data_IF_310072609386
#
_entry.id   IF_310072609386
#
_cell.length_a   1.000
_cell.length_b   1.000
_cell.length_c   1.000
_cell.angle_alpha   90.00
_cell.angle_beta   90.00
_cell.angle_gamma   90.00
#
_symmetry.space_group_name_H-M   'P 1'
#
loop_
_entity.id
_entity.type
_entity.pdbx_description
1 polymer ?
#
# COMPACT_ATOMS: atom_id res chain seq x y z
N UNK A 1 6.50 6.33 -21.65
CA UNK A 1 7.35 6.29 -21.82
C UNK A 1 8.66 6.94 -21.75
N UNK A 2 10.12 6.54 -21.62
CA UNK A 2 10.92 7.93 -21.26
C UNK A 2 12.15 6.79 -20.79
N UNK A 3 13.42 7.64 -21.05
CA UNK A 3 14.49 7.27 -20.08
C UNK A 3 14.83 7.27 -18.76
N UNK A 4 15.48 6.87 -18.28
CA UNK A 4 15.49 6.42 -16.81
C UNK A 4 15.87 8.06 -16.54
N UNK A 5 15.22 8.41 -14.94
CA UNK A 5 15.39 9.58 -14.42
C UNK A 5 14.73 10.77 -15.29
N UNK A 6 13.39 10.61 -16.30
CA UNK A 6 12.94 11.79 -16.83
C UNK A 6 11.48 11.93 -16.15
N UNK A 7 11.61 11.47 -15.02
CA UNK A 7 9.90 11.75 -14.03
C UNK A 7 9.31 10.79 -14.63
N UNK A 8 8.89 9.56 -15.17
CA UNK A 8 8.11 8.87 -15.46
C UNK A 8 7.01 8.65 -13.64
N UNK A 9 8.12 8.15 -12.84
CA UNK A 9 7.93 7.58 -11.83
C UNK A 9 7.09 8.52 -10.79
N UNK A 10 7.58 10.03 -11.05
CA UNK A 10 6.84 11.44 -10.26
C UNK A 10 5.59 11.63 -11.12
N UNK A 11 5.02 11.27 -12.30
CA UNK A 11 3.70 11.52 -12.54
C UNK A 11 3.17 10.10 -12.11
N UNK A 12 3.16 8.89 -12.38
CA UNK A 12 2.20 7.99 -11.39
C UNK A 12 2.58 8.11 -9.88
N UNK A 13 3.35 8.66 -9.30
CA UNK A 13 3.17 9.20 -7.56
C UNK A 13 2.31 10.56 -7.68
N UNK A 14 2.29 11.85 -8.94
CA UNK A 14 1.20 12.98 -8.77
C UNK A 14 -0.05 12.14 -8.77
N UNK A 15 -0.26 10.90 -9.03
CA UNK A 15 -1.55 10.75 -9.76
C UNK A 15 -1.96 9.77 -7.90
N UNK A 16 -1.29 9.10 -7.69
CA UNK A 16 -1.24 8.35 -6.26
C UNK A 16 -1.34 9.51 -5.49
N UNK A 17 -0.94 10.55 -5.74
CA UNK A 17 -0.91 11.35 -4.14
C UNK A 17 -2.43 12.98 -4.19
N UNK A 18 -2.63 12.68 -5.57
CA UNK A 18 -4.17 13.18 -5.58
C UNK A 18 -5.53 12.52 -5.01
N UNK A 19 -4.88 10.75 -5.48
CA UNK A 19 -5.88 9.62 -4.25
C UNK A 19 -5.55 9.74 -2.79
N UNK A 20 -4.21 9.39 -2.73
CA UNK A 20 -4.34 9.00 -1.27
C UNK A 20 -3.56 10.59 -0.30
N UNK A 21 -3.55 11.78 -0.86
CA UNK A 21 -3.33 12.84 -0.11
C UNK A 21 -2.28 12.91 0.18
N UNK A 22 -1.45 12.13 0.19
CA UNK A 22 0.39 11.43 0.54
C UNK A 22 1.27 10.94 -0.75
N UNK A 23 2.47 11.01 -1.09
CA UNK A 23 3.33 10.15 -1.92
C UNK A 23 3.07 8.96 -1.48
N UNK A 24 2.97 7.77 -2.70
CA UNK A 24 3.52 6.49 -2.19
C UNK A 24 4.87 6.04 -1.65
N UNK A 25 6.12 6.70 -1.89
CA UNK A 25 7.46 6.65 -1.36
C UNK A 25 7.29 6.62 0.21
N UNK A 26 6.03 7.54 0.64
CA UNK A 26 6.50 8.29 2.08
C UNK A 26 7.54 9.40 2.54
N UNK A 27 8.07 9.82 1.52
CA UNK A 27 8.64 10.94 1.57
C UNK A 27 7.68 12.50 2.52
N UNK A 28 8.56 13.11 2.81
CA UNK A 28 7.63 13.95 3.53
C UNK A 28 7.46 15.35 2.09
N UNK A 29 5.82 15.61 2.67
CA UNK A 29 5.29 16.35 1.57
C UNK A 29 6.12 17.48 0.64
N UNK A 30 7.42 17.77 1.58
CA UNK A 30 8.14 18.98 1.67
C UNK A 30 9.05 18.96 0.11
N UNK A 31 8.92 17.18 0.08
CA UNK A 31 10.02 16.94 -1.07
C UNK A 31 9.02 17.16 -2.21
N UNK A 32 7.84 17.19 -2.28
CA UNK A 32 7.59 17.44 -3.62
C UNK A 32 7.33 18.43 -4.10
N UNK A 33 7.61 19.66 -3.66
CA UNK A 33 8.28 20.92 -3.80
C UNK A 33 9.34 20.82 -4.59
N UNK A 34 9.20 21.32 -6.03
CA UNK A 34 10.40 21.82 -6.28
C UNK A 34 12.18 22.27 -6.05
N UNK A 35 12.80 22.15 -5.92
CA UNK A 35 13.95 22.69 -4.91
C UNK A 35 13.87 23.94 -5.32
N UNK A 36 13.88 24.94 -4.82
CA UNK A 36 13.71 26.48 -4.89
C UNK A 36 12.48 27.24 -4.94
N UNK A 37 11.86 26.58 -5.40
CA UNK A 37 10.17 26.78 -5.08
C UNK A 37 10.15 26.84 -3.93
N UNK A 38 8.97 27.89 -3.21
CA UNK A 38 7.81 27.57 -2.53
C UNK A 38 6.54 27.21 -2.36
N UNK A 39 5.94 26.27 -3.33
CA UNK A 39 4.78 25.89 -3.62
C UNK A 39 4.64 25.03 -4.88
N UNK A 40 3.85 23.66 -4.88
CA UNK A 40 3.41 22.97 -5.84
C UNK A 40 2.26 22.87 -6.03
N UNK A 41 1.61 22.36 -6.72
CA UNK A 41 -0.10 22.30 -7.26
C UNK A 41 -0.21 20.91 -7.71
N UNK A 42 -1.09 20.22 -7.57
CA UNK A 42 -1.54 18.66 -8.53
C UNK A 42 -3.37 19.14 -8.96
N UNK A 43 -3.03 19.07 -10.00
CA UNK A 43 -4.66 19.24 -10.56
C UNK A 43 -4.94 17.53 -11.34
N UNK A 44 -6.20 17.38 -10.91
CA UNK A 44 -6.64 15.99 -11.67
C UNK A 44 -7.94 15.89 -11.89
N UNK A 45 -8.40 15.81 -13.12
CA UNK A 45 -10.26 15.91 -13.37
C UNK A 45 -10.60 14.25 -13.82
N UNK A 46 -11.35 13.52 -13.07
CA UNK A 46 -11.80 12.16 -12.90
C UNK A 46 -13.48 12.34 -13.58
N UNK A 47 -13.24 11.58 -14.78
CA UNK A 47 -15.03 11.01 -14.79
C UNK A 47 -15.07 9.44 -13.92
N UNK A 48 -16.22 9.80 -13.40
CA UNK A 48 -17.01 8.43 -12.70
C UNK A 48 -17.97 7.53 -13.55
N UNK A 49 -17.91 6.09 -13.47
CA UNK A 49 -18.85 5.52 -14.03
C UNK A 49 -20.08 6.16 -14.22
N UNK A 50 -20.64 7.15 -13.32
CA UNK A 50 -21.87 7.18 -13.23
C UNK A 50 -22.36 8.75 -14.06
N UNK A 51 -21.21 9.09 -14.77
CA UNK A 51 -21.19 10.17 -15.32
C UNK A 51 -20.52 11.76 -15.02
N UNK A 52 -20.05 11.57 -13.36
CA UNK A 52 -20.03 12.75 -12.60
C UNK A 52 -18.85 12.96 -13.00
N UNK A 53 -18.23 14.40 -12.67
CA UNK A 53 -16.80 14.63 -12.62
C UNK A 53 -15.97 15.24 -11.80
N UNK A 54 -15.07 15.06 -10.98
CA UNK A 54 -15.08 15.02 -9.82
C UNK A 54 -13.31 16.14 -10.48
N UNK A 55 -13.23 17.53 -9.73
CA UNK A 55 -12.06 18.37 -9.89
C UNK A 55 -11.51 17.74 -8.61
N UNK A 56 -10.12 17.53 -8.76
CA UNK A 56 -9.13 17.53 -7.25
C UNK A 56 -8.08 18.09 -7.21
N UNK A 57 -7.81 18.94 -6.41
CA UNK A 57 -6.76 20.29 -6.41
C UNK A 57 -6.25 20.13 -5.09
N UNK A 58 -4.81 20.02 -5.08
CA UNK A 58 -3.73 19.76 -3.93
C UNK A 58 -2.50 20.66 -4.07
N UNK A 59 -3.04 21.76 -3.32
CA UNK A 59 -1.67 22.39 -3.02
C UNK A 59 -1.00 22.21 -1.78
N UNK A 60 0.63 22.72 -2.08
CA UNK A 60 1.27 22.75 -1.04
C UNK A 60 2.03 23.52 -1.08
N UNK A 61 2.06 24.54 0.11
CA UNK A 61 3.21 25.19 0.32
C UNK A 61 4.04 25.28 1.48
N UNK A 62 5.57 25.62 1.32
CA UNK A 62 6.34 25.32 2.23
C UNK A 62 6.64 26.41 3.19
N UNK A 63 7.38 26.23 4.13
CA UNK A 63 7.76 27.68 5.10
C UNK A 63 9.13 27.98 4.60
N UNK A 64 8.91 29.26 4.13
CA UNK A 64 10.37 30.35 3.95
C UNK A 64 11.95 29.35 4.08
N UNK A 65 12.59 29.08 3.66
CA UNK A 65 13.88 28.67 4.40
C UNK A 65 14.88 29.28 4.92
N UNK A 66 15.43 29.36 5.93
CA UNK A 66 16.65 29.41 6.70
C UNK A 66 17.47 28.19 5.79
N UNK A 67 18.60 27.89 5.23
CA UNK A 67 19.51 27.68 4.09
C UNK A 67 19.55 26.08 4.36
N UNK A 68 19.29 25.20 5.37
CA UNK A 68 19.70 24.24 5.88
C UNK A 68 18.69 22.80 6.23
N UNK A 69 17.88 23.71 6.41
CA UNK A 69 16.79 22.06 6.91
C UNK A 69 15.51 21.97 5.85
N UNK A 70 15.42 20.77 5.76
CA UNK A 70 14.44 19.64 4.56
C UNK A 70 13.15 20.79 4.99
N UNK A 71 12.83 21.55 4.40
CA UNK A 71 11.63 22.49 4.33
C UNK A 71 10.52 21.71 5.53
N UNK A 72 10.21 22.55 6.11
CA UNK A 72 8.84 22.09 7.00
C UNK A 72 7.35 22.52 5.93
N UNK A 73 6.45 21.90 5.82
CA UNK A 73 5.67 22.50 4.95
C UNK A 73 4.68 23.31 5.97
N UNK A 74 4.24 24.31 5.08
CA UNK A 74 3.59 25.88 5.43
C UNK A 74 1.73 25.22 5.52
N UNK A 75 1.89 24.99 4.75
CA UNK A 75 0.08 24.69 4.47
C UNK A 75 -0.02 23.27 3.16
N UNK A 76 -1.15 22.72 3.28
CA UNK A 76 -1.38 21.16 2.97
C UNK A 76 -3.18 21.57 2.67
N UNK A 77 -3.45 21.94 1.43
CA UNK A 77 -4.59 22.26 0.69
C UNK A 77 -5.44 21.14 0.03
N UNK A 78 -6.72 20.75 -0.45
CA UNK A 78 -6.91 19.83 -0.71
C UNK A 78 -8.66 20.28 -0.89
N UNK A 79 -9.17 20.38 -2.14
CA UNK A 79 -10.00 21.01 -2.84
C UNK A 79 -10.65 19.49 -3.82
N UNK A 80 -12.11 19.85 -3.68
CA UNK A 80 -12.43 18.93 -4.41
C UNK A 80 -13.78 19.91 -5.24
N UNK A 81 -14.20 19.79 -6.62
CA UNK A 81 -14.99 20.92 -7.27
C UNK A 81 -14.51 22.21 -6.55
N UNK A 82 -13.68 22.80 -6.12
CA UNK A 82 -13.55 24.39 -6.05
C UNK A 82 -13.77 24.24 -4.39
N UNK A 83 -14.21 23.10 -3.26
CA UNK A 83 -15.04 23.42 -1.98
C UNK A 83 -13.33 22.61 -1.02
N UNK A 84 -12.75 23.26 -0.33
CA UNK A 84 -12.23 22.65 0.75
C UNK A 84 -12.56 21.49 1.48
N UNK A 85 -11.36 20.20 1.52
CA UNK A 85 -12.20 19.33 2.74
C UNK A 85 -11.40 20.12 4.08
N UNK A 86 -12.65 19.74 5.17
CA UNK A 86 -12.26 20.18 6.74
C UNK A 86 -11.53 18.76 6.97
N UNK A 87 -10.95 17.73 6.56
CA UNK A 87 -10.12 16.89 7.10
C UNK A 87 -9.91 16.15 5.62
N UNK A 88 -8.75 15.93 5.46
CA UNK A 88 -8.05 14.87 4.22
C UNK A 88 -8.69 13.85 4.49
N UNK A 89 -8.86 13.09 5.48
CA UNK A 89 -9.04 12.05 5.48
C UNK A 89 -10.67 11.53 4.98
N UNK A 90 -11.94 12.71 4.49
CA UNK A 90 -13.14 12.51 3.62
C UNK A 90 -12.34 12.35 2.36
N UNK A 91 -11.20 12.32 2.02
CA UNK A 91 -11.10 12.13 0.54
C UNK A 91 -10.91 10.54 0.21
N UNK A 92 -10.03 10.23 0.99
CA UNK A 92 -9.64 8.31 1.34
C UNK A 92 -10.69 7.89 0.74
N UNK A 93 -10.81 6.86 -0.21
CA UNK A 93 -11.71 6.19 -1.42
C UNK A 93 -12.12 6.82 -1.84
N UNK A 94 -12.40 7.71 -2.08
CA UNK A 94 -13.29 8.44 -3.43
C UNK A 94 -12.35 8.27 -4.71
N UNK A 95 -10.86 7.91 -4.86
CA UNK A 95 -10.89 7.45 -6.20
C UNK A 95 -9.61 6.53 -5.53
N UNK A 96 -10.27 4.88 -5.51
CA UNK A 96 -9.20 3.97 -5.44
C UNK A 96 -8.29 3.82 -6.05
N UNK A 97 -7.12 3.13 -5.35
CA UNK A 97 -5.98 3.28 -6.62
C UNK A 97 -5.05 2.24 -5.97
N UNK A 98 -4.69 1.65 -6.66
CA UNK A 98 -3.30 0.15 -6.60
C UNK A 98 -1.98 0.78 -6.84
N UNK A 99 -0.91 1.06 -6.59
CA UNK A 99 0.49 1.52 -6.87
C UNK A 99 1.37 0.30 -6.87
N UNK A 100 2.04 -0.35 -7.82
CA UNK A 100 3.12 -1.46 -8.43
C UNK A 100 4.39 -0.84 -8.21
N UNK A 101 5.31 -0.72 -8.01
CA UNK A 101 6.49 -0.22 -7.97
C UNK A 101 8.24 -1.12 -7.80
N UNK A 102 9.33 -1.08 -8.20
CA UNK A 102 10.42 -1.58 -7.79
C UNK A 102 10.12 -1.59 -6.07
N UNK A 103 10.10 -0.58 -5.53
CA UNK A 103 10.16 -0.19 -3.88
C UNK A 103 9.11 -1.14 -3.21
N UNK A 104 8.07 -1.46 -3.84
CA UNK A 104 7.17 -2.68 -3.34
C UNK A 104 8.01 -4.08 -2.64
N UNK A 105 9.63 -4.41 -3.16
CA UNK A 105 10.50 -5.22 -2.33
C UNK A 105 10.32 -4.98 -0.95
N UNK A 106 10.15 -3.64 -0.59
CA UNK A 106 10.45 -3.40 1.00
C UNK A 106 9.61 -4.25 1.87
N UNK A 107 7.73 -4.71 1.16
CA UNK A 107 6.96 -5.36 2.02
C UNK A 107 7.72 -6.89 2.09
N UNK A 108 8.32 -7.65 1.22
CA UNK A 108 8.87 -8.60 1.65
C UNK A 108 10.20 -8.42 2.51
N UNK A 109 10.97 -7.67 2.21
CA UNK A 109 12.69 -7.82 2.55
C UNK A 109 12.44 -7.20 4.08
N UNK A 110 11.58 -6.02 4.22
CA UNK A 110 11.45 -5.22 5.49
C UNK A 110 11.03 -5.70 6.67
N UNK A 111 10.62 -5.09 7.42
CA UNK A 111 10.26 -5.13 8.75
C UNK A 111 8.46 -5.23 8.49
N UNK A 112 7.95 -5.83 9.77
CA UNK A 112 6.21 -5.69 9.84
C UNK A 112 5.88 -4.21 9.36
N UNK A 113 6.22 -3.45 9.47
CA UNK A 113 5.98 -1.80 9.57
C UNK A 113 5.53 -2.07 7.91
N UNK A 114 6.40 -1.87 7.44
CA UNK A 114 5.96 -1.88 5.58
C UNK A 114 4.93 -2.34 5.38
N UNK A 115 4.41 -4.02 5.99
CA UNK A 115 3.30 -5.01 5.36
C UNK A 115 1.86 -3.44 6.29
N UNK A 116 2.10 -3.35 7.73
CA UNK A 116 1.09 -2.67 8.35
C UNK A 116 0.79 -1.47 7.62
N UNK A 117 1.55 -0.77 7.06
CA UNK A 117 1.64 0.64 5.93
C UNK A 117 0.56 -0.47 5.23
N UNK A 118 0.71 -1.17 4.13
CA UNK A 118 0.92 -1.92 2.75
C UNK A 118 -1.31 -1.92 3.68
N UNK A 119 -1.21 -2.90 4.32
CA UNK A 119 -3.16 -3.32 5.05
C UNK A 119 -3.53 -1.71 5.20
N UNK A 120 -2.82 -1.15 6.04
CA UNK A 120 -3.77 0.23 6.51
C UNK A 120 -3.92 0.64 5.45
N UNK A 121 -3.24 1.51 4.04
CA UNK A 121 -3.39 1.72 3.49
C UNK A 121 -4.58 1.35 2.22
N UNK A 122 -4.38 0.11 2.48
CA UNK A 122 -5.69 -1.00 1.74
C UNK A 122 -7.09 -0.64 2.14
N UNK A 123 -7.23 -0.95 3.39
CA UNK A 123 -8.72 -0.84 4.52
C UNK A 123 -8.80 0.39 4.25
N UNK A 124 -8.09 1.54 4.40
CA UNK A 124 -8.04 2.90 4.72
C UNK A 124 -9.06 3.36 3.24
N UNK A 125 -9.07 2.86 2.15
CA UNK A 125 -9.45 3.05 0.96
C UNK A 125 -10.97 2.46 0.57
N UNK A 126 -11.23 1.32 1.46
CA UNK A 126 -12.37 0.75 1.46
C UNK A 126 -13.66 0.80 2.56
N UNK A 127 -12.79 1.10 4.09
CA UNK A 127 -13.21 1.43 5.37
C UNK A 127 -12.96 2.26 5.80
N UNK A 128 -14.01 3.51 5.74
CA UNK A 128 -14.09 4.63 6.53
C UNK A 128 -13.63 4.84 7.99
N UNK A 129 -14.24 3.75 8.36
CA UNK A 129 -14.49 3.69 10.19
C UNK A 129 -12.78 2.79 10.10
N UNK A 130 -12.63 1.71 9.45
CA UNK A 130 -11.31 1.66 9.93
C UNK A 130 -10.35 2.77 9.75
N UNK A 131 -10.02 3.83 9.03
CA UNK A 131 -9.57 5.26 8.97
C UNK A 131 -9.56 6.18 9.90
N UNK A 132 -10.93 6.12 10.43
CA UNK A 132 -10.56 6.75 11.87
C UNK A 132 -10.57 6.06 12.56
N UNK A 133 -10.78 4.54 12.71
CA UNK A 133 -9.73 3.79 14.18
C UNK A 133 -8.51 4.10 14.24
N UNK A 134 -8.03 3.28 13.07
CA UNK A 134 -6.37 3.72 13.20
C UNK A 134 -6.03 4.98 13.10
N UNK A 135 -6.51 5.79 12.72
CA UNK A 135 -6.35 7.62 13.27
C UNK A 135 -6.16 7.12 14.81
N UNK A 136 -7.32 6.85 15.37
CA UNK A 136 -7.75 7.24 16.53
C UNK A 136 -6.93 6.53 17.47
N UNK A 137 -6.08 5.12 17.14
CA UNK A 137 -5.32 4.39 17.96
C UNK A 137 -4.00 4.75 18.01
N UNK A 138 -3.47 5.34 16.77
CA UNK A 138 -2.27 5.52 17.16
C UNK A 138 -2.08 7.19 17.93
N UNK A 139 -3.11 8.10 17.66
CA UNK A 139 -3.25 9.25 18.54
C UNK A 139 -2.96 8.35 20.18
N UNK A 140 -3.84 7.94 20.16
CA UNK A 140 -3.67 7.28 21.70
C UNK A 140 -2.12 6.62 22.28
N UNK A 141 -1.72 5.70 21.13
CA UNK A 141 -1.18 4.89 21.72
C UNK A 141 0.49 6.12 21.45
N UNK A 142 0.26 7.25 21.12
CA UNK A 142 1.27 8.61 21.09
C UNK A 142 1.55 8.78 22.64
N UNK A 143 -0.32 9.49 22.97
CA UNK A 143 -0.56 9.72 23.99
C UNK A 143 -0.11 8.89 25.36
N UNK A 144 0.20 7.51 25.42
CA UNK A 144 0.34 6.70 25.98
C UNK A 144 2.04 7.13 26.14
N UNK A 145 2.34 6.40 25.40
CA UNK A 145 3.83 6.18 25.26
C UNK A 145 4.69 7.82 25.66
N UNK A 146 3.74 8.99 25.70
CA UNK A 146 4.07 10.34 26.41
C UNK A 146 3.98 9.65 27.61
N UNK A 147 3.16 9.32 28.64
CA UNK A 147 2.59 9.38 29.93
C UNK A 147 3.82 8.28 30.41
N UNK A 148 4.18 6.96 29.63
CA UNK A 148 5.11 6.00 29.78
C UNK A 148 6.57 6.50 30.21
N UNK A 149 6.57 7.52 29.48
CA UNK A 149 8.08 8.82 29.76
C UNK A 149 7.80 9.37 30.47
N UNK A 150 6.73 9.74 31.20
CA UNK A 150 6.97 11.02 32.00
C UNK A 150 6.60 10.07 33.66
N UNK A 151 7.74 10.22 34.74
CA UNK A 151 8.32 9.23 35.76
C UNK A 151 6.41 9.19 36.91
N UNK A 152 5.68 10.69 36.58
CA UNK A 152 5.02 11.18 37.31
C UNK A 152 3.24 10.65 37.34
N UNK A 153 3.13 9.89 36.05
CA UNK A 153 1.63 9.59 35.71
C UNK A 153 0.91 9.26 36.48
N UNK A 154 -0.50 9.37 36.23
CA UNK A 154 -1.68 8.27 37.06
C UNK A 154 -1.55 7.65 36.23
N UNK A 155 -1.86 6.21 37.19
CA UNK A 155 -2.32 5.14 36.58
C UNK A 155 -3.23 5.28 36.02
N UNK A 156 -4.63 5.70 37.04
CA UNK A 156 -6.26 5.76 36.42
C UNK A 156 -6.33 6.18 34.96
N UNK A 157 -5.06 7.38 34.75
CA UNK A 157 -5.06 8.27 33.18
C UNK A 157 -4.82 7.22 32.33
N UNK A 158 -3.26 6.33 32.70
CA UNK A 158 -2.69 4.93 31.61
C UNK A 158 -3.69 4.35 31.10
N UNK A 159 -4.87 3.40 32.54
CA UNK A 159 -6.13 2.42 32.36
C UNK A 159 -7.10 3.47 32.04
N UNK A 160 -7.39 4.87 31.69
CA UNK A 160 -8.43 5.50 30.65
C UNK A 160 -8.29 5.17 29.51
N UNK A 161 -7.05 5.46 28.67
CA UNK A 161 -6.15 5.24 27.89
C UNK A 161 -6.41 3.96 26.77
N UNK A 162 -6.12 2.69 28.00
CA UNK A 162 -6.26 1.58 27.61
C UNK A 162 -7.46 1.53 27.19
N UNK A 163 -8.48 1.96 28.07
CA UNK A 163 -10.26 1.24 27.48
C UNK A 163 -10.64 1.94 26.34
N UNK A 164 -9.99 3.28 26.00
CA UNK A 164 -9.81 3.78 24.56
C UNK A 164 -9.28 2.63 23.75
N UNK A 165 -8.17 2.20 23.80
CA UNK A 165 -7.20 2.06 22.86
C UNK A 165 -8.04 0.35 22.53
N UNK A 166 -8.75 -0.36 23.78
CA UNK A 166 -9.48 -1.46 23.03
C UNK A 166 -10.08 -1.56 22.25
N UNK A 167 -11.05 -0.69 22.27
CA UNK A 167 -12.61 -0.58 21.21
C UNK A 167 -11.56 -0.37 19.57
N UNK A 168 -10.50 0.53 19.50
CA UNK A 168 -10.11 0.68 18.21
C UNK A 168 -9.40 -0.37 17.77
N UNK A 169 -8.40 -1.07 18.73
CA UNK A 169 -7.21 -1.96 18.64
C UNK A 169 -8.00 -3.03 18.01
N UNK A 170 -9.26 -3.85 18.84
CA UNK A 170 -10.52 -4.77 18.05
C UNK A 170 -10.86 -4.64 17.03
N UNK A 171 -11.45 -3.96 16.81
CA UNK A 171 -11.82 -3.06 15.39
C UNK A 171 -10.97 -3.65 14.37
N UNK A 172 -9.27 -3.04 14.42
CA UNK A 172 -8.45 -2.65 13.47
C UNK A 172 -7.94 -4.45 13.36
N UNK A 173 -7.75 -4.94 14.38
CA UNK A 173 -7.35 -6.43 14.35
C UNK A 173 -8.45 -7.50 13.46
N UNK A 174 -9.70 -7.22 13.97
CA UNK A 174 -10.59 -7.84 13.03
C UNK A 174 -10.55 -7.91 11.54
N UNK A 175 -10.41 -6.42 11.46
CA UNK A 175 -10.84 -6.07 9.84
C UNK A 175 -8.90 -6.58 9.12
N UNK A 176 -7.98 -6.65 9.29
CA UNK A 176 -6.95 -6.91 9.38
C UNK A 176 -6.93 -8.61 9.09
N UNK A 177 -7.21 -9.10 10.03
CA UNK A 177 -7.47 -10.73 9.74
C UNK A 177 -8.15 -11.59 8.92
N UNK A 178 -9.43 -10.56 8.73
CA UNK A 178 -10.63 -10.82 7.63
C UNK A 178 -9.53 -10.47 6.23
N UNK A 179 -9.37 -9.63 6.12
CA UNK A 179 -8.69 -9.26 5.14
C UNK A 179 -7.58 -10.20 4.58
N UNK A 180 -6.60 -10.46 5.58
CA UNK A 180 -5.79 -11.60 5.25
C UNK A 180 -6.20 -12.78 4.59
N UNK A 181 -7.01 -13.45 5.59
CA UNK A 181 -7.89 -14.35 5.28
C UNK A 181 -8.15 -14.27 2.97
N UNK A 182 -9.11 -12.99 3.26
CA UNK A 182 -9.66 -12.67 1.95
C UNK A 182 -8.40 -12.58 0.97
N UNK A 183 -7.30 -11.66 0.86
CA UNK A 183 -6.25 -12.18 0.27
C UNK A 183 -5.36 -13.48 0.04
N UNK A 184 -5.47 -14.46 1.18
CA UNK A 184 -5.00 -15.64 0.55
C UNK A 184 -4.97 -16.25 -0.85
N UNK A 185 -6.20 -16.54 -0.79
CA UNK A 185 -7.19 -17.46 -1.88
C UNK A 185 -6.52 -16.67 -3.16
N UNK A 186 -6.43 -14.99 -3.90
CA UNK A 186 -6.69 -14.91 -4.85
C UNK A 186 -4.95 -14.38 -4.92
N UNK A 187 -4.13 -14.15 -3.90
CA UNK A 187 -2.95 -13.80 -4.23
C UNK A 187 -1.93 -15.58 -4.61
N UNK A 188 -3.06 -16.42 -3.92
CA UNK A 188 -2.21 -17.91 -4.04
C UNK A 188 -2.57 -18.42 -5.97
N UNK A 189 -3.78 -17.80 -6.41
CA UNK A 189 -4.45 -18.38 -7.55
C UNK A 189 -4.03 -17.74 -8.57
N UNK A 190 -2.83 -15.91 -8.25
CA UNK A 190 -2.59 -14.96 -9.34
C UNK A 190 -0.87 -15.31 -8.88
N UNK A 191 -0.26 -15.93 -8.03
CA UNK A 191 0.81 -16.22 -8.03
C UNK A 191 0.79 -17.68 -8.50
N UNK A 192 0.31 -18.39 -8.80
CA UNK A 192 -0.29 -19.68 -9.46
C UNK A 192 -0.09 -19.40 -10.98
N UNK A 193 -0.27 -18.37 -11.51
CA UNK A 193 -0.91 -18.40 -12.67
C UNK A 193 0.86 -17.80 -13.39
N UNK A 194 1.53 -16.68 -12.72
CA UNK A 194 2.24 -15.78 -12.56
C UNK A 194 3.73 -17.00 -12.60
N UNK A 195 3.73 -17.95 -11.83
CA UNK A 195 4.47 -18.67 -11.42
C UNK A 195 4.95 -19.83 -12.52
N UNK A 196 3.44 -20.59 -13.22
CA UNK A 196 3.47 -22.39 -13.93
C UNK A 196 3.32 -22.89 -12.59
N UNK A 197 3.01 -22.72 -11.69
CA UNK A 197 2.26 -23.53 -10.60
C UNK A 197 3.07 -24.68 -9.78
N UNK A 198 4.19 -24.30 -9.87
CA UNK A 198 5.49 -25.13 -8.94
C UNK A 198 5.46 -24.42 -7.90
N UNK A 199 4.75 -23.87 -6.99
CA UNK A 199 4.97 -23.91 -6.24
C UNK A 199 3.26 -22.98 -5.30
N UNK A 200 3.09 -22.84 -4.14
CA UNK A 200 2.25 -22.27 -3.44
C UNK A 200 2.35 -21.10 -2.42
N UNK A 201 1.86 -20.15 -2.01
CA UNK A 201 2.10 -19.22 -1.53
C UNK A 201 0.51 -18.76 -0.49
N UNK A 202 1.27 -18.43 0.42
CA UNK A 202 -0.33 -18.22 1.89
C UNK A 202 0.24 -16.73 2.34
N UNK A 203 -0.44 -15.91 2.54
CA UNK A 203 -0.53 -15.00 4.22
C UNK A 203 -1.05 -15.43 5.48
N UNK A 204 0.07 -14.79 6.18
CA UNK A 204 -0.57 -15.24 7.76
C UNK A 204 -0.87 -14.35 8.82
N UNK A 205 -1.37 -13.99 9.23
CA UNK A 205 -1.63 -12.31 10.03
C UNK A 205 -1.22 -12.74 11.51
N UNK A 206 -0.34 -12.35 12.33
CA UNK A 206 -0.21 -12.81 13.80
C UNK A 206 -0.22 -11.40 14.18
N UNK A 207 -1.11 -11.96 15.64
CA UNK A 207 -1.25 -10.72 16.17
C UNK A 207 -1.33 -11.27 17.91
N UNK A 208 -0.77 -10.71 19.01
CA UNK A 208 -1.06 -11.14 20.29
C UNK A 208 -2.42 -11.23 20.56
N UNK A 209 -3.35 -10.53 20.25
CA UNK A 209 -4.56 -10.57 19.95
C UNK A 209 -5.51 -12.06 19.69
N UNK A 210 -4.35 -12.72 18.71
CA UNK A 210 -5.15 -14.02 18.38
C UNK A 210 -5.28 -15.04 20.01
N UNK A 211 -4.09 -14.32 20.83
CA UNK A 211 -3.84 -14.97 22.19
C UNK A 211 -5.07 -14.58 23.39
N UNK A 212 -5.02 -13.29 23.61
CA UNK A 212 -5.97 -12.87 24.85
C UNK A 212 -6.02 -11.39 23.97
N UNK A 213 -7.38 -10.80 25.26
CA UNK A 213 -7.54 -9.68 24.72
C UNK A 213 -6.72 -8.12 24.74
N UNK A 214 -7.11 -7.33 24.48
CA UNK A 214 -6.29 -6.21 24.65
C UNK A 214 -5.86 -5.31 25.91
N UNK A 215 -7.03 -5.31 26.82
CA UNK A 215 -6.30 -5.04 27.97
C UNK A 215 -6.07 -5.58 29.02
N UNK A 216 -5.59 -7.47 28.84
CA UNK A 216 -5.58 -8.40 29.09
C UNK A 216 -3.87 -8.27 28.76
N UNK A 217 -3.40 -8.05 27.60
CA UNK A 217 -2.22 -7.52 26.75
C UNK A 217 -1.22 -6.49 27.59
N UNK A 218 -2.16 -5.20 27.31
CA UNK A 218 -1.55 -4.01 27.99
C UNK A 218 -1.22 -4.64 30.00
N UNK A 219 -1.98 -5.18 30.40
CA UNK A 219 -1.70 -5.18 31.86
C UNK A 219 -0.48 -6.27 32.06
N UNK A 220 -0.23 -7.48 30.99
CA UNK A 220 0.52 -7.80 31.24
C UNK A 220 1.73 -7.59 30.58
N UNK A 221 1.86 -6.69 29.74
CA UNK A 221 3.20 -5.82 29.07
C UNK A 221 3.62 -4.58 30.21
N UNK A 222 2.75 -4.52 30.62
CA UNK A 222 2.63 -3.07 31.85
C UNK A 222 4.30 -2.51 32.09
N UNK A 223 4.65 -3.70 32.54
CA UNK A 223 6.34 -3.47 33.93
C UNK A 223 7.07 -3.42 32.61
N UNK A 224 7.33 -4.09 31.26
CA UNK A 224 8.36 -3.94 30.32
C UNK A 224 7.79 -2.98 29.77
N UNK A 225 6.66 -2.24 29.43
CA UNK A 225 6.21 -0.78 28.45
C UNK A 225 7.35 0.38 29.69
N UNK A 226 7.12 0.09 31.09
CA UNK A 226 7.74 1.19 32.02
C UNK A 226 8.99 1.35 31.88
N UNK A 227 9.62 -0.35 31.90
CA UNK A 227 11.34 0.04 31.60
C UNK A 227 11.88 0.44 29.87
N UNK A 228 10.48 0.36 29.34
CA UNK A 228 11.03 1.02 27.59
C UNK A 228 10.77 1.99 27.82
N UNK A 229 9.54 2.56 28.29
CA UNK A 229 9.02 4.44 28.18
C UNK A 229 8.37 4.33 26.85
N UNK A 230 7.62 2.89 26.38
CA UNK A 230 6.75 3.26 25.34
C UNK A 230 6.33 1.63 25.10
N UNK A 231 5.16 1.70 24.28
CA UNK A 231 3.86 0.67 24.40
C UNK A 231 4.94 -1.00 23.90
N UNK A 232 4.84 -2.05 24.26
CA UNK A 232 6.02 -3.01 23.53
C UNK A 232 5.28 -4.04 22.77
N UNK A 233 3.51 -3.93 23.03
CA UNK A 233 2.81 -5.26 22.51
C UNK A 233 1.26 -4.47 21.96
N UNK A 234 0.74 -5.62 21.10
CA UNK A 234 -0.55 -4.54 20.57
C UNK A 234 -0.46 -4.25 18.81
N UNK A 235 -1.59 -4.10 18.22
CA UNK A 235 -1.81 -4.44 17.00
C UNK A 235 -0.55 -3.39 16.15
N UNK A 236 -0.23 -2.69 16.74
CA UNK A 236 1.24 -1.90 16.24
C UNK A 236 2.55 -2.86 15.99
N UNK A 237 2.67 -3.65 16.61
CA UNK A 237 3.30 -4.87 16.53
C UNK A 237 3.35 -6.23 15.75
N UNK A 238 1.85 -5.90 15.31
CA UNK A 238 1.09 -7.31 14.28
C UNK A 238 2.33 -7.32 13.47
N UNK A 239 1.94 -8.20 12.35
CA UNK A 239 2.77 -8.96 11.38
C UNK A 239 1.75 -9.31 10.34
N UNK A 240 1.94 -9.48 8.78
CA UNK A 240 1.58 -10.15 7.52
C UNK A 240 2.71 -11.22 6.95
N UNK A 241 3.26 -12.09 7.36
CA UNK A 241 3.94 -13.46 7.04
C UNK A 241 3.53 -14.00 6.10
N UNK A 242 4.36 -13.31 4.88
CA UNK A 242 4.20 -14.42 3.42
C UNK A 242 5.09 -15.51 3.75
N UNK A 243 4.42 -16.42 3.00
CA UNK A 243 4.87 -18.17 2.85
C UNK A 243 5.10 -18.71 1.31
N UNK A 244 5.90 -19.32 1.28
CA UNK A 244 6.16 -20.15 -0.04
C UNK A 244 6.13 -22.03 0.69
N UNK A 245 5.72 -22.57 -0.25
CA UNK A 245 5.94 -23.59 -0.33
C UNK A 245 6.59 -24.37 -1.95
N UNK A 246 7.03 -25.11 -1.82
CA UNK A 246 7.62 -25.98 -2.83
C UNK A 246 6.49 -27.45 -3.36
N UNK A 247 5.74 -27.04 -4.64
CA UNK A 247 4.64 -28.75 -4.81
C UNK A 247 5.45 -29.63 -5.21
N UNK A 248 6.57 -30.24 -4.77
CA UNK A 248 7.15 -31.46 -4.90
C UNK A 248 6.77 -32.27 -3.32
N UNK A 249 6.93 -33.36 -4.07
CA UNK A 249 6.04 -35.00 -3.89
C UNK A 249 6.63 -34.62 -1.92
N UNK A 250 5.52 -34.94 -0.88
CA UNK A 250 5.51 -34.73 0.50
C UNK A 250 7.10 -35.04 0.54
N UNK A 251 8.04 -34.87 0.98
CA UNK A 251 8.87 -35.10 2.19
C UNK A 251 8.48 -35.97 3.31
N UNK A 252 8.03 -36.82 3.29
CA UNK A 252 8.03 -37.30 4.61
C UNK A 252 9.01 -36.90 6.05
N UNK A 253 8.09 -35.37 6.54
CA UNK A 253 9.12 -35.26 7.52
C UNK A 253 8.21 -35.63 8.33
N UNK A 254 9.34 -36.50 9.41
CA UNK A 254 8.57 -37.41 10.99
C UNK A 254 7.36 -36.21 11.78
N UNK A 255 7.90 -34.72 11.59
CA UNK A 255 7.48 -34.18 12.30
C UNK A 255 5.83 -32.89 11.78
N UNK A 256 5.41 -33.61 10.55
CA UNK A 256 4.31 -33.01 9.65
C UNK A 256 3.21 -33.58 9.58
N UNK A 257 1.96 -33.75 9.88
CA UNK A 257 0.80 -34.31 9.85
C UNK A 257 0.96 -35.09 8.16
N UNK A 258 0.62 -36.10 8.41
CA UNK A 258 0.52 -36.83 6.62
C UNK A 258 -0.78 -36.04 5.52
N UNK A 259 0.47 -35.25 4.73
CA UNK A 259 -0.53 -33.76 3.80
C UNK A 259 -0.45 -33.01 4.32
N UNK A 260 0.40 -32.07 4.94
CA UNK A 260 0.57 -30.82 4.87
C UNK A 260 1.96 -30.71 4.39
N UNK A 261 2.02 -29.95 3.12
CA UNK A 261 2.97 -29.30 2.52
C UNK A 261 4.05 -28.11 4.06
N UNK A 262 4.90 -28.06 3.84
CA UNK A 262 6.01 -26.95 5.02
C UNK A 262 6.09 -26.02 4.00
N UNK A 263 5.24 -24.77 4.83
CA UNK A 263 5.45 -23.43 4.13
C UNK A 263 6.76 -22.54 4.88
N UNK A 264 7.53 -22.03 4.27
CA UNK A 264 8.60 -21.30 4.79
C UNK A 264 8.74 -19.76 4.26
N UNK A 265 9.28 -18.97 5.25
CA UNK A 265 8.80 -17.49 5.15
C UNK A 265 9.49 -16.71 3.55
N UNK A 266 8.88 -16.53 2.48
CA UNK A 266 9.20 -16.12 1.41
C UNK A 266 10.58 -15.12 1.22
N UNK A 267 10.96 -14.24 2.26
CA UNK A 267 11.89 -13.21 2.66
C UNK A 267 13.43 -14.81 2.36
N UNK A 268 13.32 -15.51 3.24
CA UNK A 268 14.64 -16.23 3.60
C UNK A 268 14.31 -17.30 2.54
N UNK A 269 13.55 -18.03 1.96
CA UNK A 269 13.91 -19.39 1.09
C UNK A 269 12.95 -19.00 -0.92
N UNK A 270 12.46 -17.82 -0.91
CA UNK A 270 12.23 -17.41 -2.05
C UNK A 270 13.41 -16.89 -2.61
N UNK A 271 13.45 -17.51 -4.01
CA UNK A 271 14.15 -16.66 -4.95
C UNK A 271 13.73 -15.12 -5.55
N UNK A 272 14.83 -14.15 -5.75
CA UNK A 272 14.43 -12.68 -6.25
C UNK A 272 13.04 -12.77 -7.45
N UNK A 273 13.44 -13.58 -7.92
CA UNK A 273 12.17 -13.89 -9.14
C UNK A 273 10.79 -14.45 -8.52
N UNK A 274 10.75 -15.05 -7.34
CA UNK A 274 9.96 -15.86 -6.79
C UNK A 274 9.01 -14.59 -5.59
N UNK A 275 9.44 -13.82 -5.54
CA UNK A 275 9.63 -12.81 -4.40
C UNK A 275 8.32 -11.64 -5.42
N UNK A 276 9.49 -11.43 -6.24
CA UNK A 276 8.56 -10.83 -7.35
C UNK A 276 7.39 -10.89 -8.01
N UNK A 277 7.58 -12.50 -7.97
CA UNK A 277 5.72 -12.75 -8.40
C UNK A 277 5.11 -12.53 -7.21
N UNK A 278 5.63 -13.12 -6.42
CA UNK A 278 4.12 -13.01 -5.27
C UNK A 278 3.74 -11.36 -5.08
N UNK A 279 5.26 -10.34 -5.02
CA UNK A 279 4.83 -8.91 -5.24
C UNK A 279 3.77 -8.38 -6.14
N UNK A 280 3.78 -8.99 -7.35
CA UNK A 280 2.73 -8.92 -8.37
C UNK A 280 1.41 -9.32 -8.01
N UNK A 281 1.34 -10.91 -7.92
CA UNK A 281 0.37 -11.27 -7.80
C UNK A 281 -0.31 -10.66 -6.20
N UNK A 282 0.22 -10.05 -4.97
CA UNK A 282 -0.22 -9.73 -3.99
C UNK A 282 -0.65 -8.33 -4.28
N UNK A 283 -0.31 -7.42 -5.16
CA UNK A 283 -1.48 -6.40 -5.86
C UNK A 283 -1.93 -6.54 -6.38
N UNK A 284 -2.60 -7.56 -7.65
CA UNK A 284 -3.32 -7.74 -8.46
C UNK A 284 -4.62 -8.21 -7.46
N UNK A 285 -4.22 -9.18 -6.74
CA UNK A 285 -4.87 -9.56 -5.52
C UNK A 285 -6.04 -8.12 -4.74
N UNK A 286 -4.62 -7.25 -4.75
CA UNK A 286 -5.39 -6.15 -3.71
C UNK A 286 -6.19 -5.33 -4.76
N UNK A 287 -5.55 -5.17 -5.62
CA UNK A 287 -6.68 -5.07 -7.04
C UNK A 287 -8.13 -5.49 -6.63
N UNK A 288 -8.33 -6.68 -7.01
CA UNK A 288 -9.41 -7.41 -6.98
C UNK A 288 -10.60 -7.29 -5.93
N UNK A 289 -10.03 -7.45 -4.75
CA UNK A 289 -10.45 -7.44 -3.56
C UNK A 289 -11.01 -5.69 -3.16
N UNK A 290 -9.87 -5.01 -3.54
CA UNK A 290 -10.48 -3.21 -3.74
C UNK A 290 -11.82 -3.27 -4.78
N UNK A 291 -11.78 -3.68 -5.51
CA UNK A 291 -13.15 -3.84 -6.83
C UNK A 291 -14.44 -4.26 -6.10
N UNK A 292 -14.31 -5.27 -5.29
CA UNK A 292 -15.16 -6.38 -4.78
C UNK A 292 -16.04 -5.48 -3.62
N UNK A 293 -14.91 -4.89 -2.72
CA UNK A 293 -15.42 -4.41 -1.63
C UNK A 293 -15.98 -2.89 -1.94
N UNK A 294 -15.46 -2.13 -2.88
CA UNK A 294 -15.53 -0.84 -3.76
C UNK A 294 -17.49 -1.02 -4.84
N UNK A 295 -18.06 -2.01 -4.60
CA UNK A 295 -19.24 -2.44 -5.41
C UNK A 295 -19.07 -2.34 -6.94
N UNK A 296 -18.03 -3.17 -7.39
CA UNK A 296 -17.50 -3.36 -8.34
C UNK A 296 -16.49 -2.16 -9.13
N UNK A 297 -16.37 -0.33 -8.60
CA UNK A 297 -15.67 0.25 -9.00
C UNK A 297 -14.22 0.18 -9.14
N UNK A 298 -13.75 0.10 -10.17
CA UNK A 298 -12.16 -0.57 -10.28
C UNK A 298 -11.32 0.61 -9.74
N UNK A 299 -10.12 0.62 -9.29
CA UNK A 299 -9.20 1.35 -8.43
C UNK A 299 -8.68 1.44 -9.73
N UNK A 300 -7.84 2.33 -9.94
CA UNK A 300 -6.82 3.05 -10.85
C UNK A 300 -5.32 2.25 -10.68
N UNK A 301 -5.27 1.53 -12.15
CA UNK A 301 -4.23 0.73 -11.12
C UNK A 301 -2.89 1.38 -12.00
N UNK A 302 -1.61 1.57 -11.05
CA UNK A 302 -0.57 1.91 -11.77
C UNK A 302 0.70 1.11 -11.21
N UNK A 303 1.30 0.89 -12.48
CA UNK A 303 2.52 -0.22 -13.03
C UNK A 303 3.82 1.08 -13.23
N UNK A 304 4.67 0.60 -12.36
CA UNK A 304 5.88 1.61 -12.43
C UNK A 304 7.09 0.49 -12.61
N UNK A 305 7.63 0.25 -13.53
CA UNK A 305 8.59 -0.38 -14.41
C UNK A 305 8.98 -1.92 -13.80
N UNK A 306 7.42 -1.94 -13.92
CA UNK A 306 7.50 -3.47 -12.91
C UNK A 306 7.75 -4.45 -14.33
N UNK A 307 8.05 -4.23 -15.50
CA UNK A 307 8.36 -5.57 -16.44
C UNK A 307 10.12 -5.38 -16.77
N UNK A 308 10.74 -4.73 -15.74
CA UNK A 308 12.30 -4.88 -15.72
C UNK A 308 12.31 -6.17 -14.63
N UNK A 309 13.68 -7.15 -14.95
CA UNK A 309 13.76 -8.37 -14.48
C UNK A 309 12.66 -9.55 -14.88
N UNK A 310 11.37 -9.26 -15.85
CA UNK A 310 10.59 -10.34 -15.60
C UNK A 310 10.56 -11.21 -16.98
N UNK A 311 10.96 -12.36 -16.93
CA UNK A 311 10.82 -13.35 -18.58
C UNK A 311 10.04 -12.92 -19.38
N UNK A 312 10.08 -12.83 -20.58
CA UNK A 312 8.92 -12.41 -21.21
C UNK A 312 7.54 -13.13 -21.03
N UNK A 313 7.55 -14.04 -20.82
CA UNK A 313 6.32 -15.67 -20.86
C UNK A 313 5.62 -14.92 -19.10
N UNK A 314 6.43 -14.11 -18.46
CA UNK A 314 5.18 -13.40 -17.37
C UNK A 314 5.03 -12.32 -17.83
N UNK A 315 5.71 -11.53 -18.58
CA UNK A 315 5.10 -10.03 -18.92
C UNK A 315 4.15 -10.19 -19.49
N UNK A 316 3.93 -10.97 -20.96
CA UNK A 316 3.01 -11.54 -22.13
C UNK A 316 1.33 -11.68 -21.09
N UNK A 317 1.97 -12.29 -19.83
CA UNK A 317 0.80 -13.15 -18.84
C UNK A 317 0.05 -12.01 -18.03
N UNK A 318 0.79 -10.51 -17.53
CA UNK A 318 0.33 -9.61 -16.94
C UNK A 318 -0.26 -8.69 -17.74
N UNK A 319 0.21 -8.79 -19.13
CA UNK A 319 -0.45 -7.93 -19.86
C UNK A 319 -1.71 -8.46 -20.10
N UNK A 320 -2.04 -9.79 -20.50
CA UNK A 320 -3.14 -10.69 -21.02
C UNK A 320 -4.09 -10.41 -19.73
N UNK A 321 -3.44 -10.34 -18.46
CA UNK A 321 -4.41 -10.04 -17.34
C UNK A 321 -5.31 -8.21 -17.56
N UNK A 322 -4.39 -7.87 -17.23
CA UNK A 322 -4.67 -6.69 -17.19
C UNK A 322 -5.09 -5.58 -18.57
N UNK A 323 -4.84 -6.34 -19.75
CA UNK A 323 -5.90 -6.25 -20.68
C UNK A 323 -7.01 -6.83 -21.01
N UNK A 324 -7.88 -7.31 -20.19
CA UNK A 324 -8.86 -7.68 -19.98
C UNK A 324 -9.95 -6.64 -19.18
N UNK A 325 -11.53 -6.73 -19.68
CA UNK A 325 -12.27 -5.33 -18.87
C UNK A 325 -12.70 -5.04 -17.63
N UNK A 326 -11.72 -6.58 -16.97
CA UNK A 326 -11.63 -6.45 -15.17
C UNK A 326 -10.85 -5.43 -14.67
N UNK A 327 -9.91 -4.48 -15.67
CA UNK A 327 -8.86 -3.45 -14.81
C UNK A 327 -9.83 -2.23 -15.53
N UNK A 328 -9.98 -1.04 -14.37
CA UNK A 328 -10.53 -0.13 -14.88
C UNK A 328 -9.13 0.62 -15.82
N UNK A 329 -9.20 2.07 -15.58
CA UNK A 329 -7.91 2.83 -15.79
C UNK A 329 -6.25 2.26 -15.64
N UNK A 330 -5.38 2.06 -16.97
CA UNK A 330 -4.26 1.51 -16.19
C UNK A 330 -2.99 2.84 -16.47
N UNK A 331 -2.23 2.67 -15.82
CA UNK A 331 -0.92 3.93 -16.36
C UNK A 331 0.23 2.72 -15.81
N UNK A 332 1.03 2.97 -17.03
CA UNK A 332 2.05 1.81 -17.21
C UNK A 332 3.39 2.79 -17.90
N UNK A 333 4.48 2.92 -16.70
CA UNK A 333 5.80 3.69 -17.18
C UNK A 333 6.88 2.13 -17.21
N UNK A 334 7.40 2.56 -18.35
CA UNK A 334 8.74 1.27 -19.05
C UNK A 334 9.72 2.64 -19.40
N UNK A 335 10.81 2.16 -19.19
CA UNK A 335 12.03 2.58 -20.27
C UNK A 335 12.40 2.30 -21.14
N UNK A 336 11.73 1.22 -21.50
CA UNK A 336 12.01 0.30 -22.93
C UNK A 336 11.07 0.60 -23.91
N UNK A 337 11.38 1.60 -24.75
CA UNK A 337 10.01 2.13 -25.80
C UNK A 337 9.62 0.83 -26.95
N UNK A 338 10.58 0.23 -27.12
CA UNK A 338 10.58 -0.97 -28.11
C UNK A 338 9.19 -2.30 -27.64
N UNK A 339 9.73 -2.51 -26.24
CA UNK A 339 9.01 -3.47 -25.09
C UNK A 339 7.51 -2.69 -25.04
N UNK A 340 7.59 -1.39 -24.92
CA UNK A 340 6.23 -0.65 -25.32
C UNK A 340 5.37 -0.50 -25.80
N UNK A 341 5.86 -0.39 -27.14
CA UNK A 341 5.12 -0.57 -28.47
C UNK A 341 4.32 -1.48 -28.37
N UNK A 342 5.15 -3.10 -28.45
CA UNK A 342 4.50 -4.20 -28.37
C UNK A 342 3.44 -4.35 -27.87
N UNK A 343 3.77 -4.04 -26.50
CA UNK A 343 2.61 -3.94 -25.24
C UNK A 343 1.43 -3.18 -25.66
N UNK A 344 1.33 -2.06 -26.41
CA UNK A 344 0.10 -1.02 -26.74
C UNK A 344 -0.47 -1.80 -27.85
N UNK A 345 0.29 -2.90 -28.87
CA UNK A 345 -0.81 -3.02 -29.69
C UNK A 345 -1.12 -4.87 -28.99
N UNK A 346 -0.63 -5.05 -28.06
CA UNK A 346 -1.57 -6.41 -27.56
C UNK A 346 -2.62 -6.23 -27.12
N UNK A 347 -2.76 -4.80 -25.78
CA UNK A 347 -3.80 -4.68 -25.16
C UNK A 347 -4.36 -4.00 -26.64
N UNK A 348 -5.85 -4.87 -26.55
CA UNK A 348 -7.05 -4.23 -27.28
C UNK A 348 -7.35 -3.22 -26.37
N UNK A 349 -8.37 -2.08 -26.54
CA UNK A 349 -9.17 -1.22 -25.87
C UNK A 349 -8.37 0.15 -26.44
N UNK A 350 -9.03 1.50 -26.33
CA UNK A 350 -8.15 2.85 -25.62
C UNK A 350 -6.71 2.95 -25.34
N UNK A 351 -6.02 3.18 -26.44
CA UNK A 351 -4.77 3.31 -25.32
C UNK A 351 -4.05 4.75 -25.97
N UNK A 352 -3.25 5.63 -25.06
CA UNK A 352 -2.40 6.81 -25.23
C UNK A 352 -1.11 6.72 -24.94
N UNK A 353 -0.27 6.70 -25.79
CA UNK A 353 1.49 6.60 -25.70
C UNK A 353 1.36 8.19 -24.97
N UNK A 354 2.61 8.26 -23.97
CA UNK A 354 2.97 9.82 -23.15
C UNK A 354 4.60 9.71 -23.54
N UNK A 355 5.46 10.67 -23.95
CA UNK A 355 6.71 10.64 -23.59
C UNK A 355 7.35 11.56 -22.38
N UNK A 356 7.78 10.92 -21.78
CA UNK A 356 8.61 11.93 -20.69
C UNK A 356 9.86 12.04 -20.91
N UNK A 357 10.28 13.86 -20.61
CA UNK A 357 11.35 14.34 -21.35
C UNK A 357 11.68 15.51 -20.23
N UNK A 358 12.74 15.53 -19.47
CA UNK A 358 13.28 16.40 -18.40
C UNK A 358 12.33 17.10 -17.41
N UNK A 359 11.07 15.85 -16.91
CA UNK A 359 9.85 16.61 -16.45
C UNK A 359 8.78 17.00 -17.02
N UNK A 360 9.00 17.10 -18.44
CA UNK A 360 7.58 17.40 -19.45
C UNK A 360 7.52 15.93 -20.32
N UNK A 361 6.02 16.15 -20.01
CA UNK A 361 4.87 15.17 -20.81
C UNK A 361 4.16 15.57 -21.81
N UNK A 362 4.76 15.08 -23.50
CA UNK A 362 3.99 15.35 -24.84
C UNK A 362 3.31 14.22 -24.86
N UNK A 363 2.13 14.04 -25.31
CA UNK A 363 1.48 13.08 -26.21
C UNK A 363 2.00 12.62 -27.18
N UNK A 364 2.19 11.66 -27.61
CA UNK A 364 2.75 10.77 -28.80
C UNK A 364 1.85 9.88 -29.53
N UNK A 365 1.08 9.68 -29.26
CA UNK A 365 -0.07 8.92 -30.19
C UNK A 365 -1.48 8.53 -29.50
N UNK A 366 -2.66 8.38 -30.00
CA UNK A 366 -3.64 7.80 -29.50
C UNK A 366 -4.19 6.50 -30.43
N UNK A 367 -4.39 5.49 -30.38
CA UNK A 367 -5.03 4.53 -30.90
C UNK A 367 -6.06 3.83 -30.51
#
# INVERSE_FOLDING_TARGET
SGNNGEGKTNLLDAIYYLSMTKSFFHFPDSFSILHGAVSAALNGTYSMDDGTENKISLGLVAKKQQRDDAGTLEEKALKRNGKNYKKLSEHIGLLPIVMVSPSDVALVNSGGEERRKFVNALLSQVDNEYLIKIQNYYRLLAQRNKLLKDEKYSADLLDTLNVQMDENATYIYGKRKELCENLSGPVAEFYKKLSGGKEDVRLRYISDLDKMRFNELMNKYLERDKIFKFTTAGIHKDDVVFEISETVEPMQSPDLPANEMPYYPIKRCGSQGQQKCFLIALKLAQFSIMKDLNKGIAPILLLDDVFDKLDMQRVEYLLGLVAGDSFGQIFITDSNKVRMGKLVHSIGGESREFEVSGGEVTSVKAQ
#
